data_IF_113565427020
#
_entry.id   IF_113565427020
#
_cell.length_a   1.000
_cell.length_b   1.000
_cell.length_c   1.000
_cell.angle_alpha   90.00
_cell.angle_beta   90.00
_cell.angle_gamma   90.00
#
_symmetry.space_group_name_H-M   'P 1'
#
loop_
_entity.id
_entity.type
_entity.pdbx_description
1 polymer ?
#
# COMPACT_ATOMS: atom_id res chain seq x y z
N UNK A 1 -17.18 -1.27 -8.43
CA UNK A 1 -16.21 -0.99 -7.41
C UNK A 1 -16.92 -0.42 -6.07
N UNK A 2 -18.13 -0.14 -5.96
CA UNK A 2 -18.79 0.12 -4.27
C UNK A 2 -18.84 -1.46 -3.82
N UNK A 3 -18.88 -2.35 -4.35
CA UNK A 3 -18.56 -3.64 -3.67
C UNK A 3 -17.35 -4.02 -3.18
N UNK A 4 -16.51 -3.70 -3.86
CA UNK A 4 -14.68 -4.00 -3.21
C UNK A 4 -14.67 -2.83 -2.36
N UNK A 5 -15.33 -1.32 -1.89
CA UNK A 5 -14.78 -0.58 -1.19
C UNK A 5 -15.99 -1.38 0.42
N UNK A 6 -16.86 -1.78 0.25
CA UNK A 6 -17.58 -2.11 1.30
C UNK A 6 -17.03 -3.74 2.09
N UNK A 7 -15.96 -4.30 0.90
CA UNK A 7 -15.65 -5.94 1.87
C UNK A 7 -13.97 -4.96 2.11
N UNK A 8 -13.37 -4.68 2.00
CA UNK A 8 -11.66 -4.79 1.53
C UNK A 8 -11.77 -3.50 2.81
N UNK A 9 -12.21 -2.56 3.21
CA UNK A 9 -12.12 -1.68 4.24
C UNK A 9 -12.28 -1.77 5.70
N UNK A 10 -13.81 -2.85 5.85
CA UNK A 10 -13.28 -3.00 7.09
C UNK A 10 -12.59 -4.83 7.34
N UNK A 11 -12.61 -6.00 6.42
CA UNK A 11 -11.65 -6.25 6.53
C UNK A 11 -9.82 -6.20 6.94
N UNK A 12 -9.57 -5.06 6.25
CA UNK A 12 -8.47 -4.07 6.77
C UNK A 12 -8.20 -3.79 8.13
N UNK A 13 -9.62 -3.41 8.12
CA UNK A 13 -9.45 -1.89 9.65
C UNK A 13 -9.89 -3.05 10.73
N UNK A 14 -10.04 -4.44 10.73
CA UNK A 14 -10.27 -5.53 11.62
C UNK A 14 -8.72 -6.20 12.18
N UNK A 15 -7.87 -5.74 11.29
CA UNK A 15 -6.78 -6.46 12.03
C UNK A 15 -6.02 -5.23 12.89
N UNK A 16 -5.74 -4.08 12.62
CA UNK A 16 -5.25 -3.66 14.00
C UNK A 16 -6.15 -3.69 15.04
N UNK A 17 -7.47 -4.00 14.93
CA UNK A 17 -8.59 -4.38 16.44
C UNK A 17 -8.61 -5.66 16.89
N UNK A 18 -7.86 -6.83 16.22
CA UNK A 18 -6.98 -7.96 16.55
C UNK A 18 -6.08 -8.64 16.69
N UNK A 19 -5.02 -7.67 16.19
CA UNK A 19 -3.13 -7.95 16.20
C UNK A 19 -2.85 -7.16 17.30
N UNK A 20 -2.22 -7.01 17.99
CA UNK A 20 -1.05 -6.36 18.87
C UNK A 20 -0.31 -5.41 18.46
N UNK A 21 -0.50 -4.20 18.57
CA UNK A 21 0.90 -3.58 18.15
C UNK A 21 1.96 -3.88 17.64
N UNK A 22 2.75 -4.94 18.24
CA UNK A 22 4.17 -5.39 18.19
C UNK A 22 4.50 -6.19 16.90
N UNK A 23 3.11 -6.99 16.57
CA UNK A 23 2.65 -8.15 15.57
C UNK A 23 1.69 -7.27 14.33
N UNK A 24 0.94 -5.93 14.47
CA UNK A 24 0.52 -5.32 13.07
C UNK A 24 1.22 -5.05 11.83
N UNK A 25 2.64 -5.05 12.25
CA UNK A 25 3.42 -4.84 10.61
C UNK A 25 3.83 -6.33 9.91
N UNK A 26 3.74 -7.69 10.85
CA UNK A 26 4.19 -9.00 10.17
C UNK A 26 2.87 -9.35 9.55
N UNK A 27 1.31 -8.98 10.75
CA UNK A 27 0.01 -9.20 10.10
C UNK A 27 -0.80 -8.31 8.75
N UNK A 28 0.53 -7.15 8.61
CA UNK A 28 -0.21 -6.64 7.29
C UNK A 28 0.78 -7.29 6.39
N UNK A 29 1.98 -7.78 6.60
CA UNK A 29 3.20 -8.61 5.83
C UNK A 29 2.41 -9.69 4.98
N UNK A 30 1.97 -10.56 5.87
CA UNK A 30 0.34 -11.81 5.97
C UNK A 30 -0.70 -11.27 4.70
N UNK A 31 -1.57 -10.12 5.01
CA UNK A 31 -2.46 -10.08 4.33
C UNK A 31 -2.33 -9.35 2.32
N UNK A 32 -0.83 -9.11 3.03
CA UNK A 32 -0.76 -8.93 1.37
C UNK A 32 -0.23 -9.69 0.41
N UNK A 33 0.69 -10.63 1.41
CA UNK A 33 1.31 -11.98 0.60
C UNK A 33 0.03 -12.69 0.37
N UNK A 34 -0.92 -12.69 0.49
CA UNK A 34 -2.69 -13.67 0.73
C UNK A 34 -3.02 -13.18 -0.20
N UNK A 35 -3.09 -11.99 -0.21
CA UNK A 35 -4.01 -10.67 -1.25
C UNK A 35 -3.00 -11.39 -2.68
N UNK A 36 -1.45 -11.72 -2.82
CA UNK A 36 -0.90 -11.56 -3.89
C UNK A 36 -1.24 -13.24 -4.55
N UNK A 37 -1.42 -13.75 -3.78
CA UNK A 37 -0.99 -15.57 -3.96
C UNK A 37 -2.84 -15.49 -4.34
N UNK A 38 -3.59 -15.16 -3.94
CA UNK A 38 -4.92 -15.14 -4.20
C UNK A 38 -5.19 -14.44 -5.85
N UNK A 39 -4.78 -13.33 -5.89
CA UNK A 39 -4.57 -12.65 -7.02
C UNK A 39 -3.67 -13.73 -8.34
N UNK A 40 -2.56 -14.42 -7.98
CA UNK A 40 -2.03 -15.39 -8.80
C UNK A 40 -3.10 -16.61 -8.97
N UNK A 41 -3.57 -16.91 -8.19
CA UNK A 41 -4.71 -17.78 -8.06
C UNK A 41 -5.48 -17.61 -8.90
N UNK A 42 -6.43 -16.74 -8.58
CA UNK A 42 -7.32 -15.74 -9.74
C UNK A 42 -7.06 -15.91 -11.23
N UNK A 43 -5.74 -15.16 -11.50
CA UNK A 43 -5.31 -15.21 -12.81
C UNK A 43 -5.19 -16.45 -13.18
N UNK A 44 -4.41 -17.07 -12.88
CA UNK A 44 -3.99 -18.17 -13.45
C UNK A 44 -5.48 -19.40 -13.46
N UNK A 45 -6.17 -19.63 -12.20
CA UNK A 45 -7.67 -20.54 -12.68
C UNK A 45 -8.46 -20.13 -13.09
N UNK A 46 -8.43 -18.67 -12.76
CA UNK A 46 -9.49 -18.08 -13.63
C UNK A 46 -9.32 -17.88 -15.47
N UNK A 47 -8.25 -18.03 -15.81
CA UNK A 47 -7.73 -17.78 -17.22
C UNK A 47 -8.10 -19.18 -17.55
N UNK A 48 -7.70 -20.41 -16.43
CA UNK A 48 -8.03 -22.33 -17.13
C UNK A 48 -9.54 -22.05 -17.20
N UNK A 49 -10.19 -21.82 -16.07
CA UNK A 49 -11.58 -21.72 -15.77
C UNK A 49 -12.78 -20.96 -17.47
N UNK A 50 -11.85 -19.91 -17.53
CA UNK A 50 -12.76 -19.32 -18.67
C UNK A 50 -12.77 -19.54 -19.98
N UNK A 51 -11.23 -20.33 -20.20
CA UNK A 51 -11.39 -21.13 -21.49
C UNK A 51 -11.93 -22.63 -21.81
N UNK A 52 -13.28 -22.86 -20.14
CA UNK A 52 -13.90 -24.30 -19.96
C UNK A 52 -15.23 -24.01 -20.34
N UNK A 53 -15.37 -22.49 -19.89
CA UNK A 53 -17.16 -21.67 -20.00
C UNK A 53 -16.26 -20.47 -19.30
N UNK A 54 -16.77 -19.68 -19.89
CA UNK A 54 -16.54 -18.11 -19.88
C UNK A 54 -17.66 -17.70 -18.64
N UNK A 55 -18.29 -17.67 -18.54
CA UNK A 55 -18.94 -17.86 -16.79
C UNK A 55 -18.41 -18.11 -15.85
N UNK A 56 -17.36 -19.16 -15.83
CA UNK A 56 -17.42 -20.15 -14.90
C UNK A 56 -16.38 -19.65 -13.82
N UNK A 57 -15.83 -18.73 -14.00
CA UNK A 57 -14.77 -17.95 -13.13
C UNK A 57 -15.43 -16.94 -12.23
N UNK A 58 -16.68 -16.81 -12.58
CA UNK A 58 -17.58 -15.91 -11.96
C UNK A 58 -18.27 -16.74 -10.55
N UNK A 59 -18.59 -17.97 -11.45
CA UNK A 59 -19.29 -19.01 -10.63
C UNK A 59 -18.79 -19.41 -9.21
N UNK A 60 -17.40 -19.87 -9.91
CA UNK A 60 -16.48 -20.10 -8.45
C UNK A 60 -16.01 -19.16 -7.60
N UNK A 61 -15.58 -17.69 -8.39
CA UNK A 61 -15.09 -16.78 -7.34
C UNK A 61 -16.45 -15.90 -6.40
N UNK A 62 -17.83 -16.84 -6.92
CA UNK A 62 -19.04 -16.36 -5.83
C UNK A 62 -18.49 -17.88 -4.94
N UNK A 63 -18.57 -18.44 -5.33
CA UNK A 63 -18.33 -19.71 -4.18
C UNK A 63 -17.42 -19.47 -3.10
N UNK A 64 -16.58 -19.39 -4.11
CA UNK A 64 -15.08 -18.71 -3.00
C UNK A 64 -15.31 -18.29 -1.75
N UNK A 65 -15.89 -16.78 -2.12
CA UNK A 65 -16.69 -15.79 -1.30
C UNK A 65 -17.51 -16.35 -0.33
N UNK A 66 -18.58 -17.11 -0.67
CA UNK A 66 -19.36 -17.15 0.06
C UNK A 66 -18.54 -18.34 1.08
N UNK A 67 -17.42 -19.55 0.67
CA UNK A 67 -17.32 -20.62 1.99
C UNK A 67 -16.25 -19.65 2.60
N UNK A 68 -15.74 -18.23 2.52
CA UNK A 68 -14.76 -17.20 3.14
C UNK A 68 -15.64 -16.67 4.30
N UNK A 69 -16.61 -16.22 3.51
CA UNK A 69 -17.70 -15.13 4.76
C UNK A 69 -18.56 -16.44 5.52
N UNK A 70 -18.54 -17.71 5.47
CA UNK A 70 -19.23 -18.54 6.35
C UNK A 70 -18.15 -19.00 7.33
N UNK A 71 -16.72 -19.40 6.66
CA UNK A 71 -15.98 -19.14 7.72
C UNK A 71 -15.42 -18.27 8.56
N UNK A 72 -15.93 -16.92 7.91
CA UNK A 72 -15.86 -16.15 8.91
C UNK A 72 -16.69 -15.79 10.38
N UNK A 73 -17.75 -16.14 9.69
CA UNK A 73 -18.66 -16.06 10.60
C UNK A 73 -18.94 -17.42 11.66
N UNK A 74 -18.42 -18.23 11.29
CA UNK A 74 -17.90 -19.78 12.08
C UNK A 74 -16.83 -19.62 13.36
N UNK A 75 -15.15 -18.93 12.79
CA UNK A 75 -14.59 -18.81 13.17
C UNK A 75 -13.99 -17.84 14.00
N UNK A 76 -14.34 -16.68 13.34
CA UNK A 76 -14.10 -15.43 14.29
C UNK A 76 -14.78 -15.25 15.04
N UNK A 77 -14.46 -15.24 16.32
CA UNK A 77 -15.27 -14.31 17.64
C UNK A 77 -14.97 -13.12 17.70
N UNK A 78 -16.06 -12.65 17.29
CA UNK A 78 -15.54 -10.74 17.75
C UNK A 78 -15.58 -10.47 18.93
N UNK A 79 -14.48 -10.17 19.86
CA UNK A 79 -14.68 -9.24 21.20
C UNK A 79 -15.73 -8.71 21.30
N UNK A 80 -16.41 -8.81 22.04
CA UNK A 80 -17.99 -8.31 22.87
C UNK A 80 -17.87 -7.02 22.61
N UNK A 81 -16.67 -6.49 23.12
CA UNK A 81 -16.58 -5.00 23.91
C UNK A 81 -16.08 -4.26 22.14
N UNK A 82 -15.74 -4.54 21.09
CA UNK A 82 -15.98 -4.05 19.98
C UNK A 82 -17.42 -4.03 19.69
N UNK A 83 -17.66 -4.46 19.33
CA UNK A 83 -19.52 -5.08 19.15
C UNK A 83 -20.30 -3.86 19.55
N UNK A 84 -19.82 -3.81 20.76
CA UNK A 84 -20.86 -2.98 22.02
C UNK A 84 -20.45 -1.16 21.63
N UNK A 85 -19.09 -1.51 21.41
CA UNK A 85 -18.16 0.08 21.05
C UNK A 85 -19.13 0.17 19.74
N UNK A 86 -18.84 -0.49 18.52
CA UNK A 86 -19.16 -0.12 17.19
C UNK A 86 -20.69 0.65 17.46
N UNK A 87 -21.43 -0.66 18.35
CA UNK A 87 -22.90 -0.32 18.48
C UNK A 87 -23.50 1.06 18.82
N UNK A 88 -22.57 1.61 20.02
CA UNK A 88 -22.61 2.82 20.23
C UNK A 88 -22.11 4.01 19.51
N UNK A 89 -21.79 3.78 18.99
CA UNK A 89 -21.19 4.84 17.31
C UNK A 89 -22.83 4.98 16.89
N UNK A 90 -23.03 6.11 16.70
CA UNK A 90 -23.89 6.80 15.53
C UNK A 90 -22.98 7.12 14.18
N UNK A 91 -23.95 6.53 13.13
CA UNK A 91 -23.42 6.07 12.02
C UNK A 91 -23.33 7.80 10.99
N UNK A 92 -21.48 7.72 10.93
CA UNK A 92 -21.53 9.13 10.21
C UNK A 92 -21.38 10.13 10.71
N UNK A 93 -22.01 10.39 12.23
CA UNK A 93 -20.62 11.82 13.12
C UNK A 93 -19.71 11.48 13.92
N UNK A 94 -19.43 9.83 13.51
CA UNK A 94 -17.91 9.76 14.97
C UNK A 94 -16.80 10.10 14.00
N UNK A 95 -16.97 10.27 12.76
CA UNK A 95 -15.63 10.88 12.02
C UNK A 95 -15.20 11.74 12.00
N UNK A 96 -16.26 13.26 12.15
CA UNK A 96 -15.83 13.97 12.37
C UNK A 96 -15.43 14.53 13.47
N UNK A 97 -16.21 13.60 14.62
CA UNK A 97 -15.93 13.68 15.79
C UNK A 97 -14.31 13.25 16.44
N UNK A 98 -13.71 12.19 15.90
CA UNK A 98 -12.76 11.61 16.02
C UNK A 98 -11.14 12.38 15.58
N UNK A 99 -11.88 13.39 14.56
CA UNK A 99 -10.82 14.55 13.51
C UNK A 99 -10.73 15.47 14.97
N UNK A 100 -11.84 16.03 15.35
CA UNK A 100 -11.95 16.99 17.17
C UNK A 100 -11.13 16.61 18.15
N UNK A 101 -11.25 15.20 18.13
CA UNK A 101 -10.76 14.71 19.48
C UNK A 101 -9.04 14.00 19.26
N UNK A 102 -8.56 14.67 18.47
CA UNK A 102 -7.22 14.16 17.77
C UNK A 102 -6.49 15.15 19.19
N UNK A 103 -5.44 14.72 19.98
CA UNK A 103 -4.47 15.24 20.93
C UNK A 103 -3.32 15.96 19.82
N UNK A 104 -3.26 17.42 20.10
CA UNK A 104 -2.50 18.37 19.54
C UNK A 104 -1.15 17.68 19.47
N UNK A 105 -0.79 16.60 20.65
CA UNK A 105 0.82 16.38 20.11
C UNK A 105 0.75 15.36 19.29
N UNK A 106 -0.51 14.49 18.68
CA UNK A 106 -0.22 13.88 17.86
C UNK A 106 -0.53 14.44 16.97
N UNK A 107 -1.68 15.38 16.82
CA UNK A 107 -1.79 15.91 15.41
C UNK A 107 -0.93 16.15 14.33
N UNK A 108 0.32 16.52 14.91
CA UNK A 108 1.80 17.30 13.84
C UNK A 108 2.15 16.22 13.58
N UNK A 109 2.29 14.73 14.11
CA UNK A 109 2.73 13.51 14.29
C UNK A 109 2.17 12.76 12.51
N UNK A 110 1.00 12.89 12.90
CA UNK A 110 -0.36 12.51 12.00
C UNK A 110 -0.29 12.88 10.54
N UNK A 111 -0.22 14.30 10.86
CA UNK A 111 -0.57 15.54 9.50
C UNK A 111 1.04 14.95 8.50
N UNK A 112 2.15 14.89 9.67
CA UNK A 112 3.29 14.67 8.53
C UNK A 112 3.14 13.15 8.07
N UNK A 113 3.00 12.08 8.93
CA UNK A 113 2.88 11.11 8.14
C UNK A 113 1.75 11.01 6.94
N UNK A 114 0.64 11.71 7.35
CA UNK A 114 -0.14 11.44 5.81
C UNK A 114 0.08 12.24 5.04
N UNK A 115 0.45 13.38 5.15
CA UNK A 115 1.94 13.96 4.06
C UNK A 115 2.60 12.96 3.16
N UNK A 116 3.41 12.66 4.15
CA UNK A 116 4.38 11.33 3.29
C UNK A 116 3.49 10.48 2.99
N UNK A 117 2.94 9.72 3.07
CA UNK A 117 1.65 8.99 2.60
C UNK A 117 1.06 9.33 1.22
N UNK A 118 0.69 10.95 1.55
CA UNK A 118 0.49 11.68 -0.37
C UNK A 118 1.78 11.48 -0.79
N UNK A 119 2.38 11.72 -0.85
CA UNK A 119 3.67 12.23 -1.62
C UNK A 119 4.25 10.86 -2.12
N UNK A 120 4.72 9.95 -1.02
CA UNK A 120 5.28 8.43 -1.65
C UNK A 120 4.01 8.15 -2.75
N UNK A 121 3.07 8.19 -2.77
CA UNK A 121 1.98 7.41 -3.46
C UNK A 121 2.07 8.46 -4.27
N UNK A 122 2.26 9.67 -4.52
CA UNK A 122 2.10 10.46 -6.08
C UNK A 122 3.42 10.11 -6.77
N UNK A 123 4.66 9.76 -6.24
CA UNK A 123 5.69 9.06 -6.81
C UNK A 123 5.63 7.20 -7.32
N UNK A 124 4.98 6.99 -6.16
CA UNK A 124 5.04 5.29 -6.58
C UNK A 124 3.93 5.52 -8.36
N UNK A 125 2.93 5.85 -7.87
CA UNK A 125 1.72 6.21 -9.23
C UNK A 125 2.28 6.62 -10.52
N UNK A 126 3.53 6.78 -10.27
CA UNK A 126 4.09 7.51 -11.88
C UNK A 126 4.83 7.09 -12.13
N UNK A 127 5.44 5.57 -11.72
CA UNK A 127 6.13 4.26 -12.01
C UNK A 127 4.80 3.47 -12.75
N UNK A 128 3.66 3.48 -11.76
CA UNK A 128 2.85 2.40 -11.80
C UNK A 128 1.70 2.82 -13.36
N UNK A 129 1.70 3.91 -13.47
CA UNK A 129 0.60 4.42 -14.69
C UNK A 129 1.92 4.65 -15.97
N UNK A 130 3.35 5.84 -15.91
CA UNK A 130 3.46 5.35 -16.86
C UNK A 130 4.75 4.38 -17.74
N UNK A 131 5.10 3.26 -16.42
CA UNK A 131 6.13 2.57 -16.99
C UNK A 131 5.64 1.93 -18.24
N UNK A 132 4.67 1.54 -18.96
CA UNK A 132 4.28 0.87 -20.15
C UNK A 132 4.79 1.65 -21.13
N UNK A 133 4.43 3.17 -21.27
CA UNK A 133 4.64 3.85 -22.70
C UNK A 133 6.69 4.49 -22.05
N UNK A 134 6.88 4.52 -21.18
CA UNK A 134 8.57 4.06 -20.90
C UNK A 134 9.11 2.75 -21.46
N UNK A 135 8.51 1.93 -21.40
CA UNK A 135 8.74 0.52 -21.84
C UNK A 135 8.87 0.79 -23.09
N UNK A 136 7.48 1.13 -23.46
CA UNK A 136 7.63 1.36 -25.20
C UNK A 136 8.94 2.80 -26.49
N UNK A 137 8.27 3.70 -25.04
CA UNK A 137 9.03 4.79 -25.92
C UNK A 137 10.29 4.46 -25.97
N UNK A 138 10.78 4.14 -25.17
CA UNK A 138 12.75 4.15 -24.84
C UNK A 138 13.26 3.10 -24.65
N UNK A 139 12.65 1.92 -24.15
CA UNK A 139 12.75 0.70 -24.56
C UNK A 139 12.69 -0.06 -25.53
N UNK A 140 11.86 0.55 -26.39
CA UNK A 140 11.67 -0.30 -27.88
C UNK A 140 11.13 -1.87 -27.89
N UNK A 141 10.19 -1.92 -26.57
CA UNK A 141 9.89 -3.06 -26.26
C UNK A 141 8.19 -3.32 -26.33
N UNK A 142 7.36 -3.80 -26.32
CA UNK A 142 6.40 -4.18 -26.73
C UNK A 142 5.61 -4.12 -25.69
N UNK A 143 4.31 -3.48 -24.99
CA UNK A 143 3.41 -3.49 -24.30
C UNK A 143 3.26 -4.01 -23.02
N UNK A 144 3.42 -5.45 -23.64
CA UNK A 144 2.83 -6.61 -22.92
C UNK A 144 3.90 -6.70 -22.14
N UNK A 145 5.59 -6.82 -23.22
CA UNK A 145 7.20 -7.60 -22.38
C UNK A 145 7.31 -5.70 -21.56
N UNK A 146 6.48 -4.46 -21.66
CA UNK A 146 6.96 -3.83 -19.97
C UNK A 146 5.62 -3.60 -19.43
N UNK A 147 4.55 -4.59 -19.35
CA UNK A 147 4.04 -5.34 -17.97
C UNK A 147 4.40 -6.13 -17.26
N UNK A 148 4.91 -7.14 -18.33
CA UNK A 148 5.69 -8.46 -17.89
C UNK A 148 6.94 -8.05 -16.44
N UNK A 149 7.92 -6.91 -17.38
CA UNK A 149 8.92 -6.05 -16.43
C UNK A 149 8.24 -5.39 -15.32
N UNK A 150 7.61 -4.74 -15.10
CA UNK A 150 6.46 -3.74 -14.24
C UNK A 150 6.72 -5.57 -12.95
N UNK A 151 5.94 -6.10 -13.58
CA UNK A 151 5.22 -7.68 -12.70
C UNK A 151 6.26 -7.95 -11.75
N UNK A 152 7.82 -8.04 -12.25
CA UNK A 152 8.72 -8.60 -11.48
C UNK A 152 8.83 -7.79 -10.02
N UNK A 153 8.53 -5.99 -10.42
CA UNK A 153 8.55 -5.34 -9.11
C UNK A 153 7.53 -6.23 -8.38
N UNK A 154 6.56 -6.49 -8.64
CA UNK A 154 5.24 -7.24 -8.09
C UNK A 154 5.35 -7.69 -6.61
N UNK A 155 6.04 -8.87 -7.79
CA UNK A 155 7.03 -10.45 -7.39
C UNK A 155 7.16 -10.24 -6.05
N UNK A 156 8.63 -9.68 -6.39
CA UNK A 156 9.35 -9.24 -5.37
C UNK A 156 8.80 -8.56 -4.01
N UNK A 157 8.04 -7.47 -4.26
CA UNK A 157 7.17 -6.77 -3.48
C UNK A 157 6.29 -8.00 -2.32
N UNK A 158 5.49 -8.80 -3.13
CA UNK A 158 4.96 -9.76 -2.85
C UNK A 158 5.91 -11.18 -1.33
N UNK A 159 6.51 -11.60 -2.27
CA UNK A 159 7.74 -12.30 -1.17
C UNK A 159 8.23 -11.61 -0.61
N UNK A 160 9.08 -10.06 -0.25
CA UNK A 160 9.18 -9.66 0.83
C UNK A 160 8.48 -9.02 1.31
N UNK A 161 6.91 -9.15 1.51
CA UNK A 161 5.64 -8.42 2.08
C UNK A 161 6.07 -9.41 3.65
N UNK A 162 6.33 -10.18 3.96
CA UNK A 162 6.57 -11.24 5.22
C UNK A 162 8.23 -10.75 5.71
N UNK A 163 8.83 -10.81 4.89
CA UNK A 163 10.51 -10.43 5.76
C UNK A 163 10.23 -8.70 5.80
N UNK A 164 9.22 -7.54 5.22
CA UNK A 164 9.93 -6.29 5.63
C UNK A 164 8.83 -6.14 7.11
N UNK A 165 7.93 -7.19 7.75
CA UNK A 165 7.50 -6.82 9.08
C UNK A 165 8.00 -7.22 9.68
N UNK A 166 8.86 -8.50 9.87
CA UNK A 166 10.16 -8.66 10.74
C UNK A 166 10.62 -7.50 10.66
N UNK A 167 11.94 -6.91 9.62
CA UNK A 167 12.75 -6.03 9.63
C UNK A 167 12.25 -4.86 10.52
N UNK A 168 10.77 -4.74 10.42
CA UNK A 168 10.32 -3.45 11.13
C UNK A 168 10.33 -3.41 12.19
N UNK A 169 10.04 -4.65 13.21
CA UNK A 169 10.05 -5.07 14.12
C UNK A 169 11.09 -5.28 15.19
N UNK A 170 12.24 -5.36 14.18
CA UNK A 170 13.83 -5.50 14.81
C UNK A 170 14.06 -3.97 14.92
N UNK A 171 14.04 -3.05 13.74
CA UNK A 171 14.40 -1.76 13.81
C UNK A 171 14.10 -0.47 14.18
N UNK A 172 12.46 -1.04 13.99
CA UNK A 172 11.57 0.10 13.93
C UNK A 172 11.03 0.30 12.72
N UNK A 173 9.38 0.66 13.22
CA UNK A 173 8.81 1.21 11.42
C UNK A 173 9.17 2.47 10.76
N UNK A 174 9.73 3.37 11.58
CA UNK A 174 10.04 4.98 10.81
C UNK A 174 11.44 4.61 9.94
N UNK A 175 12.15 3.66 10.75
CA UNK A 175 13.64 3.32 9.85
C UNK A 175 13.30 2.90 8.73
N UNK A 176 12.79 2.00 8.94
CA UNK A 176 12.23 0.82 7.74
C UNK A 176 11.56 1.44 7.12
N UNK A 177 10.62 2.42 7.08
CA UNK A 177 10.40 2.83 5.54
C UNK A 177 11.08 3.76 4.99
N UNK A 178 11.79 4.82 5.89
CA UNK A 178 13.10 5.62 5.50
C UNK A 178 14.11 4.75 4.92
N UNK A 179 14.87 3.78 5.07
CA UNK A 179 15.52 3.32 4.30
C UNK A 179 14.96 2.63 2.88
N UNK A 180 13.32 1.93 2.85
CA UNK A 180 12.95 1.65 1.94
C UNK A 180 12.94 3.18 0.81
N UNK A 181 12.74 3.87 1.55
CA UNK A 181 12.20 5.20 0.27
C UNK A 181 13.56 5.57 -0.11
N UNK A 182 14.71 5.53 0.48
CA UNK A 182 16.21 5.92 0.42
C UNK A 182 16.48 5.16 -0.97
N UNK A 183 16.14 3.82 -0.53
CA UNK A 183 16.74 2.74 -1.63
C UNK A 183 16.27 3.00 -2.80
N UNK A 184 14.86 2.64 -2.44
CA UNK A 184 13.73 2.95 -3.99
C UNK A 184 14.48 4.17 -4.79
N UNK A 185 15.02 5.48 -4.27
CA UNK A 185 15.18 6.81 -4.33
C UNK A 185 16.37 6.15 -5.25
N UNK A 186 17.23 5.53 -4.82
CA UNK A 186 18.72 5.66 -5.69
C UNK A 186 18.47 4.44 -6.66
N UNK A 187 17.93 3.74 -5.90
CA UNK A 187 17.29 2.05 -7.54
C UNK A 187 16.92 2.93 -8.50
N UNK A 188 16.02 4.14 -8.49
CA UNK A 188 15.63 5.15 -9.35
C UNK A 188 16.02 5.85 -10.37
N UNK A 189 17.10 6.63 -9.22
CA UNK A 189 17.79 7.23 -10.07
C UNK A 189 19.25 6.74 -11.16
N UNK A 190 19.16 5.42 -10.24
CA UNK A 190 20.24 4.76 -11.37
C UNK A 190 19.61 4.22 -12.78
N UNK A 191 17.85 3.85 -12.51
CA UNK A 191 17.84 3.33 -13.58
C UNK A 191 17.56 4.66 -14.70
N UNK A 192 17.53 5.81 -14.09
CA UNK A 192 17.29 6.88 -15.13
C UNK A 192 18.35 7.16 -16.16
N UNK A 193 19.57 6.72 -15.84
CA UNK A 193 21.10 6.81 -16.07
C UNK A 193 21.31 5.31 -17.19
N UNK A 194 20.51 4.29 -16.85
CA UNK A 194 20.96 3.53 -17.31
C UNK A 194 19.80 2.49 -18.06
N UNK A 195 18.86 2.95 -19.12
CA UNK A 195 17.79 2.79 -20.21
C UNK A 195 17.76 1.27 -20.73
N UNK A 196 18.28 0.28 -20.21
CA UNK A 196 18.89 -1.05 -20.43
C UNK A 196 17.79 -2.03 -19.52
N UNK A 197 16.61 -3.14 -21.08
CA UNK A 197 15.83 -3.53 -20.38
C UNK A 197 16.66 -4.86 -19.27
N UNK A 198 17.76 -5.02 -19.17
CA UNK A 198 18.49 -6.21 -17.90
C UNK A 198 18.29 -5.57 -16.59
N UNK A 199 18.89 -4.24 -16.88
CA UNK A 199 19.06 -3.02 -15.65
C UNK A 199 18.05 -3.01 -15.15
N UNK A 200 16.77 -2.37 -16.09
CA UNK A 200 15.81 -2.09 -15.42
C UNK A 200 14.83 -3.20 -15.07
N UNK A 201 14.85 -4.52 -15.08
CA UNK A 201 14.52 -5.50 -14.42
C UNK A 201 14.84 -5.89 -13.48
N UNK A 202 16.31 -5.36 -13.00
CA UNK A 202 17.03 -6.02 -11.67
C UNK A 202 17.02 -4.47 -10.93
N UNK A 203 16.92 -3.40 -11.51
CA UNK A 203 16.06 -2.30 -11.03
C UNK A 203 15.22 -2.29 -10.02
N UNK A 204 14.00 -2.96 -10.98
CA UNK A 204 12.44 -2.68 -10.42
C UNK A 204 11.89 -4.40 -9.41
N UNK A 205 13.12 -5.06 -9.76
CA UNK A 205 13.24 -6.27 -8.46
C UNK A 205 13.68 -5.92 -7.32
N UNK A 206 14.52 -5.15 -7.14
CA UNK A 206 15.12 -4.61 -6.21
C UNK A 206 13.82 -3.47 -5.80
N UNK A 207 13.48 -2.34 -6.52
CA UNK A 207 12.56 -1.31 -6.06
C UNK A 207 11.32 -2.17 -5.35
N UNK A 208 11.02 -3.59 -6.04
CA UNK A 208 9.55 -4.15 -5.32
C UNK A 208 10.17 -4.60 -3.59
N UNK A 209 11.12 -5.23 -3.38
CA UNK A 209 11.92 -5.25 -2.15
C UNK A 209 11.64 -3.81 -1.22
N UNK A 210 12.47 -2.51 -1.99
CA UNK A 210 12.23 -1.75 -1.33
C UNK A 210 10.83 -0.93 -0.71
N UNK A 211 10.16 -1.08 -1.70
CA UNK A 211 8.49 -0.40 -1.51
C UNK A 211 8.03 -1.60 -0.67
N UNK A 212 8.40 -2.53 -0.15
CA UNK A 212 7.43 -3.97 0.67
C UNK A 212 8.00 -3.09 1.88
N UNK A 213 8.97 -2.31 2.08
CA UNK A 213 10.11 -1.84 3.40
C UNK A 213 8.83 -0.70 3.57
N UNK A 214 8.21 0.07 3.03
CA UNK A 214 7.74 0.98 2.98
C UNK A 214 5.79 0.42 3.39
N UNK A 215 5.28 0.14 2.30
CA UNK A 215 3.55 -0.23 1.97
C UNK A 215 3.68 -1.14 3.50
N UNK A 216 3.92 -2.00 3.76
CA UNK A 216 3.94 -3.08 4.95
C UNK A 216 3.68 -2.44 6.54
N UNK A 217 4.70 -1.40 6.19
CA UNK A 217 4.59 -1.24 7.68
C UNK A 217 4.03 0.54 7.83
N UNK A 218 3.66 1.35 7.15
CA UNK A 218 3.14 2.36 6.66
C UNK A 218 1.23 2.29 7.07
N UNK A 219 0.54 1.37 7.06
CA UNK A 219 -0.40 1.26 7.63
C UNK A 219 -0.61 0.93 8.88
N UNK A 220 0.35 -0.06 9.71
CA UNK A 220 0.88 -0.60 11.04
C UNK A 220 1.05 0.92 11.96
N UNK A 221 2.10 2.02 11.04
CA UNK A 221 2.55 3.50 11.60
C UNK A 221 1.28 4.58 11.95
N UNK A 222 0.69 4.31 10.87
CA UNK A 222 -0.89 5.38 11.32
C UNK A 222 -1.33 4.61 12.66
N UNK A 223 -1.76 3.57 12.27
CA UNK A 223 -3.09 3.16 12.84
C UNK A 223 -2.51 3.66 14.97
N UNK A 224 -1.24 3.07 14.46
CA UNK A 224 -0.14 3.16 16.51
C UNK A 224 0.08 4.32 16.64
N UNK A 225 -0.40 5.43 15.86
CA UNK A 225 -0.09 6.87 16.38
C UNK A 225 -1.65 6.98 16.96
N UNK A 226 -2.80 6.13 16.98
CA UNK A 226 -4.14 6.55 17.39
C UNK A 226 -4.18 6.73 19.05
N UNK A 227 -4.43 7.66 19.64
CA UNK A 227 -4.40 7.58 21.18
C UNK A 227 -5.54 6.61 21.48
N UNK A 228 -6.64 6.36 21.09
CA UNK A 228 -7.30 5.19 21.46
C UNK A 228 -7.64 4.13 20.17
N UNK A 229 -8.87 2.95 20.60
CA UNK A 229 -9.25 2.07 19.69
C UNK A 229 -9.89 2.36 19.35
N UNK A 230 -10.64 2.77 19.77
CA UNK A 230 -12.60 3.77 19.21
C UNK A 230 -12.10 4.71 17.97
N UNK A 231 -11.25 5.18 17.76
CA UNK A 231 -10.58 5.94 16.73
C UNK A 231 -10.01 5.45 15.64
N UNK A 232 -9.66 3.94 15.02
CA UNK A 232 -8.76 3.15 14.79
C UNK A 232 -9.40 3.55 12.98
N UNK A 233 -10.66 3.11 12.85
CA UNK A 233 -11.38 3.30 11.68
C UNK A 233 -11.27 4.82 11.10
N UNK A 234 -11.15 6.17 11.82
CA UNK A 234 -10.85 6.92 11.31
C UNK A 234 -9.51 7.43 10.76
N UNK A 235 -8.40 6.95 11.57
CA UNK A 235 -7.08 6.87 11.08
C UNK A 235 -6.60 6.16 10.00
N UNK A 236 -7.12 4.69 9.77
CA UNK A 236 -7.49 4.04 8.87
C UNK A 236 -7.88 4.72 7.40
N UNK A 237 -9.22 5.42 7.86
CA UNK A 237 -9.89 6.02 6.85
C UNK A 237 -9.07 7.04 6.04
N UNK A 238 -7.92 8.33 6.89
CA UNK A 238 -7.30 9.34 6.52
C UNK A 238 -6.08 8.41 5.70
N UNK A 239 -5.46 7.04 6.19
CA UNK A 239 -4.35 6.27 4.79
C UNK A 239 -4.90 6.33 3.57
N UNK A 240 -6.17 5.91 3.90
CA UNK A 240 -6.88 5.34 2.17
C UNK A 240 -7.42 6.65 1.92
N UNK A 241 -7.68 7.79 2.27
CA UNK A 241 -8.21 8.96 1.50
C UNK A 241 -6.93 9.64 0.90
N UNK A 242 -5.66 9.61 1.36
CA UNK A 242 -4.66 10.38 1.40
C UNK A 242 -3.98 9.18 -0.09
N UNK A 243 -3.74 7.91 0.01
CA UNK A 243 -3.77 7.41 -1.20
C UNK A 243 -4.29 7.18 -2.15
N UNK A 244 -5.88 7.39 -1.89
CA UNK A 244 -6.48 7.66 -3.40
C UNK A 244 -6.73 8.89 -3.71
N UNK A 245 -6.94 9.96 -2.76
CA UNK A 245 -6.13 11.56 -2.98
C UNK A 245 -4.79 11.56 -4.04
N UNK A 246 -3.93 11.01 -3.75
CA UNK A 246 -2.67 10.48 -4.38
C UNK A 246 -2.75 10.11 -5.73
N UNK A 247 -3.34 8.96 -6.05
CA UNK A 247 -3.99 8.07 -6.69
C UNK A 247 -4.55 9.05 -7.94
N UNK A 248 -4.98 9.77 -7.54
CA UNK A 248 -6.08 10.97 -8.49
C UNK A 248 -4.93 12.06 -8.85
N UNK A 249 -4.27 12.80 -8.04
CA UNK A 249 -3.17 13.77 -8.31
C UNK A 249 -2.27 13.20 -8.90
N UNK A 250 -1.49 12.30 -8.42
CA UNK A 250 -0.06 11.53 -9.20
C UNK A 250 -0.58 11.79 -10.32
N UNK A 251 -0.83 10.95 -11.27
CA UNK A 251 -0.84 10.78 -12.77
C UNK A 251 -1.45 12.45 -13.47
N UNK A 252 -1.95 12.83 -13.17
CA UNK A 252 -1.94 14.84 -13.21
C UNK A 252 -0.84 14.92 -13.46
N UNK A 253 -0.03 15.44 -12.17
CA UNK A 253 0.79 16.04 -11.81
C UNK A 253 2.30 15.21 -12.84
N UNK A 254 2.13 13.95 -12.82
CA UNK A 254 3.53 13.02 -13.32
C UNK A 254 2.64 13.51 -14.66
N UNK A 255 1.79 13.52 -15.61
CA UNK A 255 1.35 13.73 -17.29
C UNK A 255 2.06 15.24 -17.17
N UNK A 256 1.95 16.08 -16.44
CA UNK A 256 2.36 17.32 -16.60
C UNK A 256 3.96 17.98 -16.81
N UNK A 257 4.72 16.96 -16.09
CA UNK A 257 5.85 17.23 -15.84
C UNK A 257 6.38 15.99 -17.45
N UNK A 258 5.66 15.03 -17.79
CA UNK A 258 5.97 14.52 -19.19
C UNK A 258 5.95 15.56 -20.32
N UNK A 259 4.91 15.78 -20.26
CA UNK A 259 4.46 17.19 -21.49
C UNK A 259 4.92 18.06 -21.63
N UNK A 260 5.30 18.61 -20.59
CA UNK A 260 6.53 19.71 -20.61
C UNK A 260 7.82 19.43 -20.93
N UNK A 261 8.39 18.10 -20.53
CA UNK A 261 9.77 18.02 -20.71
C UNK A 261 9.77 16.60 -22.24
N UNK A 262 8.76 17.07 -22.92
CA UNK A 262 8.90 16.40 -25.11
C UNK A 262 8.67 15.26 -24.66
N UNK A 263 7.55 14.68 -23.84
CA UNK A 263 7.12 13.44 -23.69
C UNK A 263 8.02 12.64 -23.27
N UNK A 264 9.29 12.98 -22.96
CA UNK A 264 10.51 11.97 -22.26
C UNK A 264 9.67 11.46 -20.91
N UNK A 265 9.19 10.15 -21.35
CA UNK A 265 8.80 9.10 -20.34
C UNK A 265 9.75 8.81 -19.36
N UNK A 266 11.28 8.82 -19.34
CA UNK A 266 12.24 8.43 -18.81
C UNK A 266 12.31 9.46 -17.08
N UNK A 267 11.63 10.93 -17.37
CA UNK A 267 11.70 11.64 -16.22
C UNK A 267 10.61 10.77 -14.95
N UNK A 268 10.02 9.67 -15.37
CA UNK A 268 9.38 9.01 -13.94
C UNK A 268 10.39 8.64 -13.24
N UNK A 269 11.52 8.25 -13.64
CA UNK A 269 12.81 8.14 -12.58
C UNK A 269 13.10 9.13 -11.93
N UNK A 270 12.88 10.19 -11.75
CA UNK A 270 13.79 11.33 -11.30
C UNK A 270 12.61 12.28 -10.64
N UNK A 271 11.34 12.14 -11.02
CA UNK A 271 10.11 12.68 -10.08
C UNK A 271 9.62 11.83 -9.08
N UNK A 272 9.59 10.65 -9.36
CA UNK A 272 9.07 9.69 -8.16
C UNK A 272 10.50 9.52 -7.28
N UNK A 273 12.01 9.54 -7.35
CA UNK A 273 12.52 10.08 -6.08
C UNK A 273 12.42 11.54 -5.43
N UNK A 274 12.39 12.83 -6.23
CA UNK A 274 11.85 13.78 -5.97
C UNK A 274 10.72 14.02 -5.47
N UNK A 275 9.46 13.23 -5.26
CA UNK A 275 8.28 13.01 -3.98
C UNK A 275 8.92 11.59 -2.67
N UNK A 276 9.52 10.83 -3.42
CA UNK A 276 10.24 10.11 -1.76
C UNK A 276 10.99 11.01 -0.86
N UNK A 277 11.95 12.08 -1.76
CA UNK A 277 12.70 12.93 -1.16
C UNK A 277 11.88 13.71 0.16
N UNK A 278 10.92 14.12 -0.48
CA UNK A 278 9.44 15.02 -0.14
C UNK A 278 8.90 14.43 1.16
N UNK A 279 8.93 13.01 0.88
CA UNK A 279 8.35 12.16 2.05
C UNK A 279 9.34 11.60 2.98
N UNK A 280 10.68 11.60 2.74
CA UNK A 280 11.37 11.32 3.93
C UNK A 280 11.18 12.59 4.79
N UNK A 281 11.45 13.61 4.19
CA UNK A 281 11.61 15.23 4.93
C UNK A 281 10.72 15.08 5.97
N UNK A 282 9.31 14.41 5.35
CA UNK A 282 7.96 14.29 6.42
C UNK A 282 8.55 13.16 7.68
N UNK A 283 8.58 12.12 7.13
CA UNK A 283 8.74 10.83 7.93
C UNK A 283 10.25 11.55 8.83
N UNK A 284 11.01 12.67 8.34
CA UNK A 284 12.18 12.56 9.87
C UNK A 284 11.50 13.33 10.58
N UNK A 285 10.41 14.52 10.60
CA UNK A 285 9.46 14.81 11.42
C UNK A 285 8.53 13.99 12.27
N UNK A 286 7.79 12.68 11.84
CA UNK A 286 7.38 11.95 12.40
C UNK A 286 7.85 11.55 13.68
N UNK A 287 7.42 11.34 15.09
CA UNK A 287 7.71 11.07 16.53
C UNK A 287 6.98 9.75 17.02
N UNK A 288 5.86 9.66 16.50
CA UNK A 288 4.82 8.77 16.97
C UNK A 288 4.55 7.82 15.90
N UNK A 289 3.84 6.37 16.66
CA UNK A 289 3.81 5.62 15.30
C UNK A 289 4.54 4.20 15.32
N UNK A 290 5.62 4.34 16.22
CA UNK A 290 6.30 3.24 16.64
C UNK A 290 5.19 2.31 16.85
N UNK A 291 6.16 0.78 17.29
CA UNK A 291 5.16 0.00 17.88
C UNK A 291 4.73 -0.09 19.67
N UNK A 292 3.94 -0.17 19.87
CA UNK A 292 3.65 -0.22 21.22
C UNK A 292 4.10 -1.26 22.02
N UNK A 293 4.94 -1.35 22.69
CA UNK A 293 5.67 -2.40 23.89
C UNK A 293 4.22 -2.71 24.78
N UNK A 294 4.10 -3.78 25.03
CA UNK A 294 3.27 -4.41 25.93
C UNK A 294 3.89 -4.32 27.18
N UNK A 295 3.45 -3.78 28.26
CA UNK A 295 3.67 -3.43 29.66
C UNK A 295 2.91 -4.36 30.26
#
# INVERSE_FOLDING_TARGET
>A
MLAMAVFRTPVIALMPDLIPSQFRSQANGVINLMGGLGGVLAFLGGGILYKIYRPLPFWVGGLITLIAVGILFWKVKEPKELVESAARQEPGLGIFRGLKDIPRENARSLTLLILAIFFWFVGYNAIETFFSSYGVATLGVSESTASMILSVAYITFIAFSIPSGFIAGRIGRKRTIIIGLAAFTVLLVVAFFVPVVPAVVTLLALGGVAWSLVNINSLPMVVDTSPSEEVLGTYTGLYYVAGTLAAVVGPILNGWVIDLTGRNYNMIFLVTPAFFVLAILCMLGVTKGEAKVAS
#
